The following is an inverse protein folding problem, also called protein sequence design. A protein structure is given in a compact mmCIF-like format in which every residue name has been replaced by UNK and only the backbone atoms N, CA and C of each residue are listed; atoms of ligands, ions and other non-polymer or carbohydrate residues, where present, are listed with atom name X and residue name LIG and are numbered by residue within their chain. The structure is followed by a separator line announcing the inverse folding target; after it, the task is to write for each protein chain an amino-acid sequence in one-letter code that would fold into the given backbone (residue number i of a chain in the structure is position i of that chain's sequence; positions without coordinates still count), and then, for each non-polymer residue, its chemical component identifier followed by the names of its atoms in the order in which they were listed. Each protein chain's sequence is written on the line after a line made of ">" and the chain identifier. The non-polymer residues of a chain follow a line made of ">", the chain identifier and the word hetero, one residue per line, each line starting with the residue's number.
data_IF_441633604971
#
_entry.id   IF_441633604971
#
_cell.length_a   1.000
_cell.length_b   1.000
_cell.length_c   1.000
_cell.angle_alpha   90.00
_cell.angle_beta   90.00
_cell.angle_gamma   90.00
#
_symmetry.space_group_name_H-M   'P 1'
#
loop_
_entity.id
_entity.type
_entity.pdbx_description
1 polymer ?
#
# COMPACT_ATOMS: atom_id res chain seq x y z
N UNK A 1 -11.75 6.26 14.59
CA UNK A 1 -11.04 6.13 13.45
C UNK A 1 -9.51 5.22 13.85
N UNK A 2 -9.03 4.32 12.85
CA UNK A 2 -7.88 3.62 13.26
C UNK A 2 -6.66 4.17 12.07
N UNK A 3 -5.32 4.30 12.83
CA UNK A 3 -4.08 3.98 12.03
C UNK A 3 -3.30 3.13 11.82
N UNK A 4 -3.67 2.14 10.18
CA UNK A 4 -3.07 0.72 11.05
C UNK A 4 -1.38 0.73 9.76
N UNK A 5 -0.66 0.17 10.64
CA UNK A 5 1.12 0.26 10.23
C UNK A 5 1.11 -0.96 9.54
N UNK A 6 1.69 -1.48 8.69
CA UNK A 6 1.96 -2.54 7.94
C UNK A 6 3.46 -2.24 7.26
N UNK A 7 4.31 -3.77 7.64
CA UNK A 7 5.57 -3.83 7.08
C UNK A 7 5.64 -4.27 5.92
N UNK A 8 5.66 -3.57 4.91
CA UNK A 8 6.17 -4.09 3.85
C UNK A 8 7.21 -3.89 2.78
N UNK A 9 8.68 -4.13 4.14
CA UNK A 9 9.89 -3.69 3.96
C UNK A 9 10.55 -4.46 2.41
N UNK A 10 10.00 -5.82 2.58
CA UNK A 10 10.56 -7.15 1.45
C UNK A 10 9.92 -7.20 -0.07
N UNK A 11 8.78 -5.96 0.22
CA UNK A 11 7.67 -6.48 -0.91
C UNK A 11 6.26 -7.50 -0.97
N UNK A 12 6.73 -8.39 0.37
CA UNK A 12 5.75 -8.80 0.41
C UNK A 12 5.03 -8.67 1.63
N UNK A 13 4.12 -9.54 1.76
CA UNK A 13 3.26 -9.33 3.01
C UNK A 13 2.56 -11.17 3.68
N UNK A 14 3.27 -11.10 4.81
CA UNK A 14 2.74 -12.19 5.45
C UNK A 14 0.89 -12.60 5.36
N UNK A 15 0.88 -13.65 5.52
CA UNK A 15 -0.48 -14.04 5.90
C UNK A 15 -1.25 -13.46 7.01
N UNK A 16 0.01 -13.23 8.55
CA UNK A 16 -1.03 -12.67 9.67
C UNK A 16 -1.13 -11.21 9.55
N UNK A 17 0.04 -10.53 8.61
CA UNK A 17 -0.32 -9.08 8.27
C UNK A 17 -1.75 -9.00 7.57
N UNK A 18 -2.01 -10.00 6.74
CA UNK A 18 -3.19 -10.22 5.86
C UNK A 18 -4.20 -10.53 7.27
N UNK A 19 -4.35 -11.14 8.11
CA UNK A 19 -5.14 -11.63 9.07
C UNK A 19 -5.68 -10.09 9.65
N UNK A 20 -4.22 -9.76 9.82
CA UNK A 20 -4.43 -8.48 10.97
C UNK A 20 -5.53 -7.23 10.53
N UNK A 21 -5.20 -7.13 8.91
CA UNK A 21 -5.82 -6.20 8.35
C UNK A 21 -7.06 -6.47 8.08
N UNK A 22 -7.62 -7.80 7.66
CA UNK A 22 -8.93 -8.01 8.09
C UNK A 22 -9.95 -7.94 8.74
N UNK A 23 -9.30 -8.39 10.11
CA UNK A 23 -9.73 -8.14 11.70
C UNK A 23 -9.89 -6.11 11.77
N UNK A 24 -9.43 -5.38 11.43
CA UNK A 24 -9.46 -4.44 11.34
C UNK A 24 -10.27 -3.59 10.43
N UNK A 25 -10.64 -4.56 9.25
CA UNK A 25 -11.56 -3.68 7.94
C UNK A 25 -12.89 -4.03 8.71
N UNK A 26 -13.23 -5.23 9.39
CA UNK A 26 -14.55 -5.89 10.03
C UNK A 26 -14.98 -5.29 10.82
N UNK A 27 -13.76 -3.83 11.87
CA UNK A 27 -14.73 -3.23 12.65
C UNK A 27 -15.64 -2.59 11.94
N UNK A 28 -15.38 -1.90 10.94
CA UNK A 28 -15.73 -0.82 10.18
C UNK A 28 -15.69 0.43 10.45
N UNK A 29 -14.34 0.51 11.41
CA UNK A 29 -14.06 2.06 11.93
C UNK A 29 -13.28 2.36 10.48
N UNK A 30 -13.51 3.51 10.70
CA UNK A 30 -12.93 4.23 9.45
C UNK A 30 -11.33 4.24 9.59
N UNK A 31 -10.57 3.62 8.44
CA UNK A 31 -9.09 3.22 8.55
C UNK A 31 -8.12 4.07 7.47
N UNK A 32 -6.94 4.23 7.72
CA UNK A 32 -5.56 4.55 7.29
C UNK A 32 -4.79 3.71 7.16
N UNK A 33 -4.03 3.41 6.22
CA UNK A 33 -3.66 2.06 6.25
C UNK A 33 -1.79 3.15 5.69
N UNK A 34 -0.59 3.00 6.60
CA UNK A 34 0.44 3.47 6.82
C UNK A 34 1.29 2.05 6.36
N UNK A 35 2.15 2.48 5.04
CA UNK A 35 3.53 1.83 4.73
C UNK A 35 4.62 2.40 4.08
N UNK A 36 5.46 1.91 3.96
CA UNK A 36 6.61 2.15 3.10
C UNK A 36 6.19 1.80 1.81
N UNK A 37 6.43 0.88 0.89
CA UNK A 37 6.32 0.69 -0.04
C UNK A 37 4.73 0.83 -0.70
N UNK A 38 4.34 1.89 -1.60
CA UNK A 38 3.03 2.13 -1.85
C UNK A 38 2.51 0.43 -3.20
N UNK A 39 1.17 0.80 -2.46
CA UNK A 39 0.23 -0.59 -3.32
C UNK A 39 0.66 -0.25 -4.95
N UNK A 40 0.52 -1.70 -5.46
CA UNK A 40 0.46 -1.55 -6.58
C UNK A 40 -0.74 -0.68 -7.59
N UNK A 41 -0.57 0.70 -8.21
CA UNK A 41 -1.89 1.06 -9.26
C UNK A 41 -1.67 0.65 -10.46
N UNK A 42 -2.70 0.68 -11.10
CA UNK A 42 -3.01 0.03 -12.90
C UNK A 42 -2.16 1.16 -13.55
N UNK A 43 -0.82 0.56 -14.00
CA UNK A 43 -0.74 1.43 -15.46
C UNK A 43 0.87 2.21 -15.02
N UNK A 44 1.27 1.48 -13.69
CA UNK A 44 2.47 1.95 -13.08
C UNK A 44 3.22 1.13 -13.39
N UNK A 45 4.78 1.45 -13.55
CA UNK A 45 5.73 0.82 -13.61
C UNK A 45 5.79 -0.10 -12.90
N UNK A 46 6.70 -1.56 -12.93
CA UNK A 46 7.23 -2.64 -12.30
C UNK A 46 7.33 -2.53 -10.93
N UNK A 47 8.75 -1.30 -10.88
CA UNK A 47 9.40 -1.08 -9.58
C UNK A 47 8.43 -0.15 -8.81
N UNK A 48 7.50 0.20 -8.87
CA UNK A 48 6.39 0.60 -8.04
C UNK A 48 5.92 0.96 -7.09
N UNK A 49 5.34 -0.64 -6.81
CA UNK A 49 4.81 -0.87 -5.44
C UNK A 49 4.78 -2.35 -5.32
N UNK A 50 4.46 -2.61 -4.17
CA UNK A 50 3.69 -4.11 -3.61
C UNK A 50 2.88 -4.52 -4.29
N UNK A 51 2.68 -5.83 -5.17
CA UNK A 51 1.74 -6.53 -5.55
C UNK A 51 1.81 -6.27 -6.78
N UNK A 52 2.32 -5.65 -7.49
CA UNK A 52 2.90 -5.44 -9.28
C UNK A 52 2.84 -6.53 -9.65
N UNK A 53 1.41 -6.90 -10.69
CA UNK A 53 1.94 -8.43 -11.46
C UNK A 53 3.19 -9.13 -12.10
N UNK A 54 3.64 -7.85 -12.56
CA UNK A 54 4.92 -8.05 -13.24
C UNK A 54 5.97 -8.39 -12.23
N UNK A 55 6.42 -7.96 -10.91
CA UNK A 55 7.53 -8.15 -10.31
C UNK A 55 7.96 -9.57 -9.68
N UNK A 56 8.48 -10.06 -10.24
CA UNK A 56 9.35 -11.65 -10.54
C UNK A 56 10.68 -11.22 -10.61
N UNK A 57 11.42 -12.92 -10.73
CA UNK A 57 12.94 -13.05 -11.25
C UNK A 57 12.95 -12.12 -12.58
N UNK A 58 12.30 -12.48 -13.21
CA UNK A 58 12.70 -11.68 -14.73
C UNK A 58 12.88 -10.21 -14.62
N UNK A 59 12.11 -9.47 -13.92
CA UNK A 59 12.50 -7.72 -13.75
C UNK A 59 13.17 -7.36 -12.12
N UNK A 60 13.34 -8.48 -11.14
CA UNK A 60 14.37 -8.17 -10.32
C UNK A 60 16.09 -8.55 -10.54
N UNK A 61 16.77 -7.38 -11.08
CA UNK A 61 18.19 -7.27 -11.51
C UNK A 61 18.72 -6.70 -10.53
N UNK A 62 18.32 -6.90 -9.01
CA UNK A 62 19.29 -6.18 -8.30
C UNK A 62 19.77 -7.38 -7.15
N UNK A 63 19.32 -8.60 -7.56
CA UNK A 63 19.50 -9.70 -6.44
C UNK A 63 20.32 -9.81 -6.33
N UNK A 64 21.52 -9.44 -7.41
CA UNK A 64 22.95 -9.52 -7.61
C UNK A 64 23.73 -8.63 -7.00
N UNK A 65 23.51 -7.51 -7.17
CA UNK A 65 24.30 -6.33 -6.02
C UNK A 65 23.33 -6.51 -4.49
N UNK A 66 22.58 -6.64 -4.39
CA UNK A 66 21.89 -7.38 -2.67
C UNK A 66 22.28 -8.12 -2.06
N UNK A 67 23.15 -9.10 -3.31
CA UNK A 67 23.61 -10.52 -2.40
C UNK A 67 22.58 -11.53 -2.15
N UNK A 68 21.23 -11.59 -2.33
CA UNK A 68 20.13 -12.26 -2.28
C UNK A 68 19.77 -12.78 -3.12
N UNK A 69 18.91 -14.14 -3.24
CA UNK A 69 18.09 -14.87 -4.10
C UNK A 69 17.45 -14.19 -4.89
N UNK A 70 17.02 -14.35 -6.45
CA UNK A 70 16.50 -14.38 -6.83
C UNK A 70 15.20 -13.74 -6.56
N UNK A 71 14.25 -12.85 -7.17
CA UNK A 71 12.55 -13.00 -6.45
C UNK A 71 12.06 -14.46 -7.15
N UNK A 72 10.85 -14.80 -6.66
CA UNK A 72 10.16 -15.84 -7.34
C UNK A 72 10.25 -16.17 -8.97
N UNK A 73 9.91 -17.19 -9.56
CA UNK A 73 9.20 -16.90 -11.23
C UNK A 73 7.86 -16.56 -11.56
N UNK A 74 7.44 -16.72 -10.16
CA UNK A 74 5.74 -16.38 -10.63
C UNK A 74 5.65 -15.13 -9.53
N UNK A 75 6.26 -14.44 -8.88
CA UNK A 75 6.08 -12.86 -8.57
C UNK A 75 5.86 -13.35 -7.57
N UNK A 76 5.22 -12.30 -6.82
CA UNK A 76 4.59 -11.97 -5.31
C UNK A 76 3.34 -13.34 -4.56
N UNK A 77 3.33 -13.33 -3.79
CA UNK A 77 2.73 -14.24 -3.10
C UNK A 77 1.20 -14.58 -3.16
N UNK A 78 0.46 -15.32 -3.38
CA UNK A 78 -1.34 -15.11 -3.78
C UNK A 78 -1.44 -14.59 -2.17
N UNK A 79 -1.00 -14.05 -1.04
CA UNK A 79 -1.13 -13.51 0.07
C UNK A 79 -1.18 -12.02 -0.16
N UNK A 80 0.16 -11.64 -0.83
CA UNK A 80 0.31 -9.81 -0.88
C UNK A 80 -0.54 -9.71 -1.89
N UNK A 81 -1.38 -10.07 -3.03
CA UNK A 81 -1.74 -9.96 -4.12
C UNK A 81 -3.82 -10.10 -3.41
N UNK A 82 -3.88 -10.24 -2.54
CA UNK A 82 -5.30 -10.92 -1.31
C UNK A 82 -5.04 -9.45 -0.53
N UNK A 83 -4.13 -9.02 -0.21
CA UNK A 83 -3.91 -7.56 1.04
C UNK A 83 -4.08 -6.24 0.37
N UNK A 84 -3.16 -6.74 -1.27
CA UNK A 84 -3.77 -5.38 -1.99
C UNK A 84 -5.34 -5.55 -2.24
N UNK A 85 -5.67 -6.29 -2.56
CA UNK A 85 -7.41 -6.69 -3.31
C UNK A 85 -8.23 -5.88 -2.04
N UNK A 86 -8.06 -6.09 -0.99
CA UNK A 86 -8.75 -6.51 0.20
C UNK A 86 -8.97 -4.34 0.98
N UNK A 87 -7.63 -3.85 0.61
CA UNK A 87 -7.60 -2.75 0.85
C UNK A 87 -8.28 -1.84 -0.19
N UNK A 88 -8.47 -2.13 -1.68
CA UNK A 88 -9.08 -1.28 -2.33
C UNK A 88 -10.49 -1.81 -2.26
N UNK A 89 -10.99 -3.07 -2.14
CA UNK A 89 -12.64 -2.96 -1.98
C UNK A 89 -13.18 -2.70 -0.63
N UNK A 90 -12.24 -2.17 0.74
CA UNK A 90 -12.55 -2.02 1.74
C UNK A 90 -13.47 -0.96 1.87
N UNK A 91 -15.13 -0.51 1.86
CA UNK A 91 -15.69 1.02 1.81
C UNK A 91 -15.02 1.66 3.44
N UNK A 92 -14.56 0.92 4.02
CA UNK A 92 -14.44 1.74 5.18
C UNK A 92 -12.71 2.14 5.22
N UNK A 93 -11.65 1.65 4.51
CA UNK A 93 -10.42 2.16 4.03
C UNK A 93 -10.48 3.73 3.63
N UNK A 94 -9.87 4.45 4.13
CA UNK A 94 -10.43 6.19 3.53
C UNK A 94 -8.92 6.45 2.91
N UNK A 95 -7.37 5.67 3.28
CA UNK A 95 -6.80 6.23 2.41
C UNK A 95 -5.47 5.00 2.35
N UNK A 96 -4.56 4.82 1.73
CA UNK A 96 -3.21 4.65 1.92
C UNK A 96 -2.09 5.57 2.17
N UNK A 97 -1.59 5.22 2.74
CA UNK A 97 0.04 6.70 2.98
C UNK A 97 1.44 5.62 2.12
N UNK A 98 1.85 6.03 1.66
CA UNK A 98 3.24 5.42 1.39
C UNK A 98 4.50 6.36 1.17
N UNK A 99 5.88 6.20 0.90
CA UNK A 99 7.09 6.34 0.64
C UNK A 99 7.74 5.92 -0.86
N UNK A 100 8.75 5.31 -0.23
CA UNK A 100 9.62 4.26 -1.21
C UNK A 100 10.19 5.00 -2.88
N UNK A 101 9.17 5.54 -3.71
CA UNK A 101 9.73 5.66 -4.79
C UNK A 101 10.32 6.91 -4.75
N UNK A 102 10.61 8.14 -4.14
CA UNK A 102 11.00 9.45 -3.83
C UNK A 102 10.68 10.57 -5.14
N UNK A 103 9.50 10.43 -5.08
CA UNK A 103 8.60 10.92 -5.83
C UNK A 103 7.35 11.05 -5.49
N UNK A 104 6.69 12.49 -5.62
CA UNK A 104 4.81 12.60 -4.95
C UNK A 104 4.37 12.10 -5.81
N UNK A 105 3.45 11.52 -5.32
CA UNK A 105 2.84 10.80 -6.51
C UNK A 105 0.95 10.81 -5.32
N UNK A 106 -0.32 10.68 -6.69
CA UNK A 106 -1.69 10.22 -5.79
C UNK A 106 -2.26 9.28 -6.63
N UNK A 107 -2.65 8.23 -6.59
CA UNK A 107 -3.10 7.25 -7.42
C UNK A 107 -4.81 7.04 -6.66
N UNK A 108 -5.27 6.51 -7.19
CA UNK A 108 -6.72 6.28 -6.79
C UNK A 108 -7.48 4.63 -7.08
N UNK A 109 -7.33 4.09 -6.47
CA UNK A 109 -7.48 2.95 -7.22
C UNK A 109 -8.66 2.01 -6.24
N UNK A 110 -10.04 1.69 -7.33
CA UNK A 110 -11.40 1.32 -6.63
C UNK A 110 -12.02 2.89 -5.66
N UNK A 111 -11.32 4.29 -5.91
CA UNK A 111 -12.05 4.63 -4.48
C UNK A 111 -11.52 5.35 -3.74
N UNK A 112 -10.35 4.39 -3.34
CA UNK A 112 -9.33 4.46 -2.42
C UNK A 112 -8.30 5.22 -2.98
N UNK A 113 -7.92 6.53 -2.23
CA UNK A 113 -6.77 7.40 -2.65
C UNK A 113 -5.55 7.06 -2.43
N UNK A 114 -4.32 6.97 -2.38
CA UNK A 114 -3.02 6.59 -2.23
C UNK A 114 -2.33 7.91 -2.14
N UNK A 115 -1.71 8.28 -1.40
CA UNK A 115 -0.78 9.53 -1.33
C UNK A 115 1.03 8.81 -1.10
N UNK A 116 1.70 9.19 -1.96
CA UNK A 116 3.14 8.63 -1.81
C UNK A 116 4.03 10.25 -1.73
N UNK A 117 4.70 10.38 -0.34
CA UNK A 117 5.26 11.32 -0.15
C UNK A 117 7.21 11.31 -1.09
N UNK A 118 6.76 12.54 -1.52
CA UNK A 118 8.41 12.87 -1.39
C UNK A 118 9.69 12.55 -0.51
N UNK A 119 10.89 12.30 -0.88
CA UNK A 119 12.16 11.86 -0.07
C UNK A 119 12.18 13.24 1.24
N UNK A 120 12.13 13.02 1.85
CA UNK A 120 11.91 13.72 3.48
C UNK A 120 13.52 14.97 3.24
N UNK A 121 14.46 14.21 2.78
CA UNK A 121 15.87 14.65 2.70
C UNK A 121 15.62 16.04 1.80
N UNK A 122 14.58 16.45 1.15
CA UNK A 122 14.38 17.85 0.57
C UNK A 122 13.42 18.31 1.17
N UNK A 123 12.97 18.24 2.40
CA UNK A 123 11.91 18.91 3.45
C UNK A 123 11.04 18.38 2.83
N UNK A 124 10.12 17.49 2.25
CA UNK A 124 8.67 17.10 1.68
C UNK A 124 8.20 16.24 3.15
N UNK A 125 6.91 17.08 3.21
CA UNK A 125 6.21 16.59 3.94
C UNK A 125 4.79 16.53 3.69
N UNK A 126 3.70 15.77 4.22
CA UNK A 126 2.26 15.75 4.06
C UNK A 126 1.78 16.50 5.73
N UNK A 127 0.85 17.69 5.50
CA UNK A 127 0.02 18.19 6.83
C UNK A 127 -1.07 17.25 6.54
N UNK A 128 -1.70 16.40 7.09
CA UNK A 128 -2.79 15.76 6.86
C UNK A 128 -4.05 16.62 7.59
N UNK A 129 -5.00 17.05 7.81
CA UNK A 129 -6.14 16.90 8.50
C UNK A 129 -6.81 16.35 7.73
N UNK A 130 -7.79 15.37 8.97
CA UNK A 130 -8.49 14.64 8.74
C UNK A 130 -9.99 15.29 9.80
N UNK A 131 -11.20 15.59 8.92
CA UNK A 131 -12.35 15.92 9.62
C UNK A 131 -12.85 14.81 9.37
N UNK A 132 -14.15 14.86 10.46
CA UNK A 132 -15.08 13.73 11.17
C UNK A 132 -16.44 14.40 9.59
N UNK A 133 -16.64 13.05 9.20
CA UNK A 133 -18.39 13.56 8.71
C UNK A 133 -19.13 13.77 9.40
N UNK A 134 -19.54 15.22 8.92
CA UNK A 134 -20.73 15.26 9.34
C UNK A 134 -22.05 14.11 9.21
N UNK A 135 -22.64 14.07 10.05
CA UNK A 135 -24.08 13.25 10.15
C UNK A 135 -25.01 14.29 8.85
N UNK A 136 -24.77 14.00 8.00
CA UNK A 136 -26.09 14.48 7.21
C UNK A 136 -27.58 13.89 7.71
N UNK A 137 -27.81 14.71 8.58
CA UNK A 137 -29.63 14.27 8.94
C UNK A 137 -30.29 14.67 7.40
N UNK A 138 -30.09 13.32 6.89
CA UNK A 138 -31.49 13.21 6.09
C UNK A 138 -33.10 13.38 6.94
N UNK A 139 -33.14 14.54 6.57
CA UNK A 139 -34.66 14.76 6.85
C UNK A 139 -35.60 14.46 6.04
#
# INVERSE_FOLDING_TARGET
>A
MRLLFIDNSTYEISYEQLMFLQQQIETKKPLIVMMHIPLYATGRNVGFGCAHPDWKSSNDHSFELEKREPWPRDGHSPVTFKFREEIINAPNVLAVFAGHIHKQSLDVMKGVPQFVTQYNACGAFYDVVIIPQRAISVK
#
